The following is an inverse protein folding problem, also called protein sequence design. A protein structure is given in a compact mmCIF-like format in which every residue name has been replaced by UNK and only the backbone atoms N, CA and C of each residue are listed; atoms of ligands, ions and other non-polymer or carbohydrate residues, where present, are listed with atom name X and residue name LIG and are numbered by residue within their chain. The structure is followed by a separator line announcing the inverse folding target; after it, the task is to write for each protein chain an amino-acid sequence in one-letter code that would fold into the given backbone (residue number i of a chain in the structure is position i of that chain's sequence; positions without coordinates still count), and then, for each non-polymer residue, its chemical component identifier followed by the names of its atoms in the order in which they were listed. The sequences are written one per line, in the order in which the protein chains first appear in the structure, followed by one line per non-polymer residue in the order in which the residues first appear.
data_IF_851376543669
#
_entry.id   IF_851376543669
#
_cell.length_a   1.000
_cell.length_b   1.000
_cell.length_c   1.000
_cell.angle_alpha   90.00
_cell.angle_beta   90.00
_cell.angle_gamma   90.00
#
_symmetry.space_group_name_H-M   'P 1'
#
loop_
_entity.id
_entity.type
_entity.pdbx_description
1 polymer ?
#
# COMPACT_ATOMS: atom_id res chain seq x y z
N UNK A 1 -3.57 4.62 24.11
CA UNK A 1 -3.02 2.65 22.62
C UNK A 1 -4.13 2.34 22.31
N UNK A 2 -5.28 2.90 22.29
CA UNK A 2 -6.46 1.91 22.05
C UNK A 2 -7.41 2.57 20.98
N UNK A 3 -6.55 3.85 20.01
CA UNK A 3 -7.38 3.87 18.45
C UNK A 3 -6.53 2.53 17.41
N UNK A 4 -5.85 2.39 17.33
CA UNK A 4 -5.30 1.21 16.78
C UNK A 4 -5.16 -0.41 16.71
N UNK A 5 -6.20 -0.37 17.93
CA UNK A 5 -6.54 -2.09 18.28
C UNK A 5 -7.88 -2.37 17.76
N UNK A 6 -8.52 -1.03 17.36
CA UNK A 6 -9.75 -1.26 16.88
C UNK A 6 -10.00 -0.95 15.45
N UNK A 7 -9.48 -0.44 14.66
CA UNK A 7 -8.94 -0.42 13.29
C UNK A 7 -8.39 -2.06 12.65
N UNK A 8 -7.77 -2.29 13.68
CA UNK A 8 -7.33 -3.73 13.00
C UNK A 8 -8.30 -4.82 12.89
N UNK A 9 -9.48 -4.87 14.08
CA UNK A 9 -10.16 -5.44 14.28
C UNK A 9 -11.24 -5.81 12.95
N UNK A 10 -11.61 -4.98 12.13
CA UNK A 10 -12.44 -4.60 11.29
C UNK A 10 -11.96 -5.25 10.24
N UNK A 11 -12.74 -6.14 9.02
CA UNK A 11 -12.36 -6.49 7.95
C UNK A 11 -11.94 -5.61 7.14
N UNK A 12 -10.63 -4.91 7.18
CA UNK A 12 -10.77 -4.21 5.88
C UNK A 12 -10.90 -4.79 4.59
N UNK A 13 -11.69 -3.61 4.29
CA UNK A 13 -12.15 -4.32 2.22
C UNK A 13 -11.30 -3.52 1.82
N UNK A 14 -10.39 -4.51 0.94
CA UNK A 14 -8.92 -3.52 0.01
C UNK A 14 -10.16 -3.33 -1.31
N UNK A 15 -9.43 -1.88 -1.85
CA UNK A 15 -10.40 -1.27 -2.61
C UNK A 15 -9.86 -1.61 -4.03
N UNK A 16 -11.17 -2.59 -4.94
CA UNK A 16 -11.10 -2.93 -6.45
C UNK A 16 -10.05 -2.26 -7.33
N UNK A 17 -9.97 -0.85 -7.03
CA UNK A 17 -9.07 0.08 -7.87
C UNK A 17 -7.95 -0.38 -7.91
N UNK A 18 -7.42 -0.64 -6.75
CA UNK A 18 -5.65 -1.01 -6.26
C UNK A 18 -6.03 -2.27 -6.31
N UNK A 19 -6.92 -3.28 -5.68
CA UNK A 19 -6.58 -4.63 -6.32
C UNK A 19 -6.21 -5.13 -8.12
N UNK A 20 -7.21 -4.36 -8.58
CA UNK A 20 -6.92 -4.56 -9.71
C UNK A 20 -5.91 -4.23 -10.71
N UNK A 21 -4.92 -3.24 -10.04
CA UNK A 21 -3.77 -3.01 -10.67
C UNK A 21 -2.65 -3.55 -9.99
N UNK A 22 -2.67 -4.08 -8.86
CA UNK A 22 -1.62 -5.02 -8.14
C UNK A 22 -1.92 -6.54 -9.26
N UNK A 23 -3.21 -6.93 -9.40
CA UNK A 23 -3.50 -8.41 -9.86
C UNK A 23 -2.85 -8.50 -11.66
N UNK A 24 -3.08 -7.40 -11.90
CA UNK A 24 -2.22 -7.36 -13.52
C UNK A 24 -1.12 -7.46 -13.57
N UNK A 25 -0.38 -7.89 -12.69
CA UNK A 25 0.97 -8.42 -12.71
C UNK A 25 1.07 -9.34 -12.17
N UNK A 26 1.08 -10.67 -12.50
CA UNK A 26 0.96 -12.24 -11.40
C UNK A 26 2.36 -12.00 -10.63
N UNK A 27 3.44 -11.10 -10.52
CA UNK A 27 4.79 -11.00 -9.88
C UNK A 27 4.41 -10.56 -8.64
N UNK A 28 3.93 -9.24 -8.94
CA UNK A 28 3.37 -8.37 -8.01
C UNK A 28 2.13 -8.59 -7.63
N UNK A 29 1.37 -9.62 -7.75
CA UNK A 29 0.27 -10.03 -6.90
C UNK A 29 0.94 -11.67 -6.06
N UNK A 30 2.01 -12.31 -6.10
CA UNK A 30 2.11 -13.25 -6.31
C UNK A 30 3.21 -12.44 -4.29
N UNK A 31 3.96 -11.64 -4.90
CA UNK A 31 4.72 -10.84 -4.01
C UNK A 31 4.24 -9.76 -3.02
N UNK A 32 2.89 -9.70 -3.44
CA UNK A 32 1.87 -8.74 -2.28
C UNK A 32 1.33 -9.75 -1.33
N UNK A 33 0.64 -11.16 -1.66
CA UNK A 33 0.31 -11.92 -1.03
C UNK A 33 1.04 -12.32 0.04
N UNK A 34 2.56 -12.30 0.07
CA UNK A 34 3.29 -12.74 1.05
C UNK A 34 3.48 -11.65 2.20
N UNK A 35 3.14 -10.40 1.89
CA UNK A 35 3.22 -9.58 2.89
C UNK A 35 2.04 -9.47 3.80
N UNK A 36 2.51 -8.98 5.20
CA UNK A 36 1.85 -9.64 6.40
C UNK A 36 0.87 -8.50 6.02
N UNK A 37 -0.51 -8.88 6.62
CA UNK A 37 -1.61 -8.24 6.38
C UNK A 37 -2.02 -6.86 7.10
N UNK A 38 -0.76 -6.12 8.16
CA UNK A 38 -0.78 -5.24 9.12
C UNK A 38 0.00 -4.55 7.77
N UNK A 39 0.49 -4.75 7.26
CA UNK A 39 1.71 -3.87 5.93
C UNK A 39 0.61 -3.73 4.83
N UNK A 40 -0.06 -4.36 4.16
CA UNK A 40 -1.25 -4.54 2.95
C UNK A 40 -1.96 -3.49 3.71
N UNK A 41 -2.87 -3.19 5.14
CA UNK A 41 -3.89 -2.29 5.14
C UNK A 41 -2.96 -0.78 5.30
N UNK A 42 -1.46 -0.52 5.86
CA UNK A 42 -0.98 0.55 6.40
C UNK A 42 -0.53 1.06 5.01
N UNK A 43 -0.18 -0.14 3.70
CA UNK A 43 -0.06 0.85 2.52
C UNK A 43 -1.18 1.11 1.75
N UNK A 44 -2.33 0.49 1.58
CA UNK A 44 -2.87 0.50 0.89
C UNK A 44 -3.97 1.81 1.83
N UNK A 45 -4.43 1.78 2.74
CA UNK A 45 -5.45 3.33 3.33
C UNK A 45 -4.09 4.30 2.88
N UNK A 46 -3.01 4.81 2.69
CA UNK A 46 -1.75 5.54 2.42
C UNK A 46 -1.55 6.08 0.81
N UNK A 47 -2.38 4.99 0.32
CA UNK A 47 -2.73 4.97 -1.16
C UNK A 47 -4.00 5.73 -1.13
N UNK A 48 -5.34 5.09 -0.75
CA UNK A 48 -6.19 5.42 -0.93
C UNK A 48 -6.47 7.11 -0.40
N UNK A 49 -5.75 7.46 0.68
CA UNK A 49 -6.18 8.79 1.40
C UNK A 49 -5.31 9.66 0.37
N UNK A 50 -4.91 9.55 -1.04
CA UNK A 50 -4.51 9.97 -1.74
C UNK A 50 -5.54 10.08 -3.11
N UNK A 51 -6.55 9.37 -3.27
CA UNK A 51 -7.88 9.39 -3.76
C UNK A 51 -8.49 10.89 -4.51
N UNK A 52 -8.03 11.76 -3.47
CA UNK A 52 -8.71 12.91 -3.80
C UNK A 52 -7.88 13.29 -5.23
N UNK A 53 -6.50 13.16 -4.85
CA UNK A 53 -5.71 13.99 -5.60
C UNK A 53 -5.14 12.75 -6.71
N UNK A 54 -5.53 12.91 -7.76
CA UNK A 54 -5.26 11.82 -8.59
C UNK A 54 -3.74 11.59 -9.20
N UNK A 55 -3.21 12.24 -9.39
CA UNK A 55 -1.57 12.94 -9.44
C UNK A 55 -0.70 11.72 -8.28
N UNK A 56 -1.06 11.98 -7.33
CA UNK A 56 -0.59 11.78 -6.14
C UNK A 56 -0.90 10.22 -5.54
N UNK A 57 -2.12 9.54 -5.83
CA UNK A 57 -2.76 8.37 -5.95
C UNK A 57 -1.81 7.79 -6.98
N UNK A 58 -1.68 8.02 -7.88
CA UNK A 58 -0.78 7.44 -9.23
C UNK A 58 0.15 7.23 -8.61
N UNK A 59 1.13 8.49 -8.24
CA UNK A 59 2.47 8.07 -7.86
C UNK A 59 2.77 7.44 -7.10
N UNK A 60 1.64 6.73 -6.09
CA UNK A 60 1.92 6.36 -4.52
C UNK A 60 1.54 4.75 -5.47
N UNK A 61 0.64 4.70 -6.28
CA UNK A 61 0.14 3.39 -6.61
C UNK A 61 1.59 2.79 -7.27
N UNK A 62 1.66 3.32 -8.26
CA UNK A 62 3.10 3.07 -9.22
C UNK A 62 4.25 2.66 -8.12
N UNK A 63 4.55 3.48 -7.24
CA UNK A 63 5.89 3.59 -6.56
C UNK A 63 5.73 2.14 -5.63
N UNK A 64 4.30 1.68 -4.75
CA UNK A 64 4.03 0.23 -4.47
C UNK A 64 3.95 -0.79 -5.55
N UNK A 65 3.55 -0.78 -6.54
CA UNK A 65 3.71 -1.86 -7.32
C UNK A 65 4.93 -2.12 -7.66
N UNK A 66 5.86 -1.17 -8.15
CA UNK A 66 7.28 -0.98 -8.67
C UNK A 66 7.80 -1.97 -7.59
N UNK A 67 8.20 -1.47 -6.03
CA UNK A 67 8.39 -2.01 -4.84
C UNK A 67 7.80 -3.61 -4.47
N UNK A 68 6.98 -3.42 -4.85
CA UNK A 68 6.36 -5.21 -4.66
C UNK A 68 6.66 -6.24 -5.70
N UNK A 69 7.17 -5.43 -6.84
CA UNK A 69 7.99 -6.04 -8.16
C UNK A 69 8.97 -6.66 -7.50
N UNK A 70 10.11 -6.09 -7.10
CA UNK A 70 11.33 -5.58 -6.57
C UNK A 70 11.13 -6.72 -5.12
N UNK A 71 10.02 -7.37 -4.68
CA UNK A 71 9.52 -8.24 -3.74
C UNK A 71 10.39 -7.38 -2.49
N UNK A 72 10.26 -6.00 -2.47
CA UNK A 72 10.39 -4.88 -1.09
C UNK A 72 9.59 -3.95 -0.83
N UNK A 73 9.96 -4.49 0.83
CA UNK A 73 8.93 -3.35 1.86
C UNK A 73 9.64 -2.12 1.31
N UNK A 74 8.69 -1.01 1.63
CA UNK A 74 8.42 0.67 1.53
C UNK A 74 9.35 0.76 3.02
N UNK A 75 10.21 1.27 3.24
CA UNK A 75 11.15 1.63 4.39
C UNK A 75 10.54 3.48 3.64
N UNK A 76 10.20 3.98 5.77
CA UNK A 76 10.08 5.42 5.10
C UNK A 76 8.65 5.73 4.66
N UNK A 77 7.93 6.86 5.28
CA UNK A 77 7.07 7.60 4.78
C UNK A 77 7.11 9.05 3.79
N UNK A 78 7.29 8.82 2.30
CA UNK A 78 7.45 9.85 1.31
C UNK A 78 8.94 10.75 1.72
N UNK A 79 9.54 10.45 2.14
CA UNK A 79 10.96 11.19 1.76
C UNK A 79 11.78 12.14 2.71
N UNK A 80 11.07 11.64 4.12
CA UNK A 80 11.96 12.01 5.42
C UNK A 80 12.98 12.20 5.29
N UNK A 81 14.08 10.74 4.62
CA UNK A 81 15.21 10.55 4.42
C UNK A 81 16.14 11.35 3.80
N UNK A 82 15.43 12.26 3.01
CA UNK A 82 15.75 13.43 2.29
C UNK A 82 16.23 14.67 2.81
N UNK A 83 15.85 14.52 4.58
CA UNK A 83 16.23 15.24 5.58
C UNK A 83 17.06 15.50 6.25
N UNK A 84 17.57 14.07 6.56
CA UNK A 84 18.36 13.57 7.46
C UNK A 84 19.74 13.11 6.96
#
# INVERSE_FOLDING_TARGET
MDKIRNVLSEPFVFPDNILNKLQADPTVWNNYQQFSDTYKRIRIAYIQAAEIRPEEFEKRLNNFINKTKENKIITGFGGIDKYY
#
